data_IF_386633248249
#
_entry.id   IF_386633248249
#
_cell.length_a   1.000
_cell.length_b   1.000
_cell.length_c   1.000
_cell.angle_alpha   90.00
_cell.angle_beta   90.00
_cell.angle_gamma   90.00
#
_symmetry.space_group_name_H-M   'P 1'
#
loop_
_entity.id
_entity.type
_entity.pdbx_description
1 polymer ?
#
# COMPACT_ATOMS: atom_id res chain seq x y z
N UNK A 1 -36.62 -38.41 28.93
CA UNK A 1 -36.78 -36.98 28.39
C UNK A 1 -35.65 -36.36 27.23
N UNK A 2 -36.40 -36.14 26.09
CA UNK A 2 -35.68 -35.78 25.05
C UNK A 2 -35.28 -34.45 25.03
N UNK A 3 -34.06 -34.49 24.59
CA UNK A 3 -33.57 -33.05 24.89
C UNK A 3 -33.92 -32.26 23.32
N UNK A 4 -34.73 -31.24 23.34
CA UNK A 4 -35.37 -30.69 21.72
C UNK A 4 -34.07 -29.94 21.26
N UNK A 5 -33.03 -30.93 20.81
CA UNK A 5 -31.91 -30.20 19.92
C UNK A 5 -32.80 -29.48 18.95
N UNK A 6 -32.50 -28.13 18.98
CA UNK A 6 -32.77 -27.23 18.02
C UNK A 6 -32.54 -27.20 16.25
N UNK A 7 -33.11 -26.69 15.80
CA UNK A 7 -32.26 -26.95 14.33
C UNK A 7 -31.26 -25.97 13.77
N UNK A 8 -30.21 -26.70 13.72
CA UNK A 8 -29.28 -25.65 12.96
C UNK A 8 -29.33 -24.98 11.52
N UNK A 9 -29.33 -23.82 11.34
CA UNK A 9 -30.19 -23.12 10.33
C UNK A 9 -28.40 -22.76 9.45
N UNK A 10 -27.38 -22.34 10.16
CA UNK A 10 -26.49 -22.07 9.30
C UNK A 10 -25.22 -22.37 10.28
N UNK A 11 -24.30 -22.27 9.63
CA UNK A 11 -22.62 -22.83 10.51
C UNK A 11 -21.75 -21.44 9.49
N UNK A 12 -21.37 -20.31 10.58
CA UNK A 12 -20.27 -19.58 10.20
C UNK A 12 -19.02 -20.17 10.57
N UNK A 13 -18.06 -20.66 9.79
CA UNK A 13 -16.55 -20.48 10.00
C UNK A 13 -15.72 -19.16 10.17
N UNK A 14 -14.67 -18.93 10.54
CA UNK A 14 -13.63 -17.69 10.34
C UNK A 14 -12.42 -18.39 10.39
N UNK A 15 -11.61 -19.20 9.50
CA UNK A 15 -10.24 -19.58 9.66
C UNK A 15 -10.27 -20.77 10.18
N UNK A 16 -9.17 -21.51 10.82
CA UNK A 16 -9.09 -22.72 11.36
C UNK A 16 -9.87 -22.67 12.66
N UNK A 17 -9.78 -21.26 13.28
CA UNK A 17 -9.89 -21.11 14.77
C UNK A 17 -11.28 -21.49 15.56
N UNK A 18 -12.37 -20.34 15.10
CA UNK A 18 -13.72 -20.23 15.52
C UNK A 18 -14.62 -21.08 14.47
N UNK A 19 -16.02 -21.77 15.20
CA UNK A 19 -16.90 -22.36 14.23
C UNK A 19 -17.95 -21.72 15.17
N UNK A 20 -19.51 -20.61 14.37
CA UNK A 20 -20.26 -20.51 15.15
C UNK A 20 -22.07 -21.29 14.55
N UNK A 21 -22.33 -21.77 15.49
CA UNK A 21 -23.68 -22.37 14.86
C UNK A 21 -24.73 -21.59 15.18
N UNK A 22 -25.87 -21.42 14.18
CA UNK A 22 -27.28 -20.73 14.85
C UNK A 22 -27.96 -21.57 14.78
N UNK A 23 -29.07 -21.61 15.45
CA UNK A 23 -29.31 -22.54 16.10
C UNK A 23 -31.39 -22.14 16.23
N UNK A 24 -31.86 -22.63 15.59
CA UNK A 24 -33.53 -22.25 15.84
C UNK A 24 -33.63 -22.60 17.10
N UNK A 25 -34.64 -22.56 17.91
CA UNK A 25 -35.45 -23.13 19.20
C UNK A 25 -36.26 -22.32 19.78
N UNK A 26 -38.03 -22.95 19.26
CA UNK A 26 -39.22 -22.31 19.66
C UNK A 26 -39.40 -20.87 18.71
N UNK A 27 -38.64 -21.12 17.58
CA UNK A 27 -38.94 -19.84 16.37
C UNK A 27 -37.62 -18.56 17.25
N UNK A 28 -36.90 -18.51 18.03
CA UNK A 28 -35.58 -17.96 18.57
C UNK A 28 -35.08 -18.24 17.88
N UNK A 29 -33.67 -17.50 17.61
CA UNK A 29 -32.38 -17.88 16.57
C UNK A 29 -31.58 -17.56 17.96
N UNK A 30 -30.57 -18.82 18.64
CA UNK A 30 -29.54 -18.69 19.23
C UNK A 30 -28.58 -18.73 18.60
N UNK A 31 -27.34 -17.70 18.74
CA UNK A 31 -25.79 -17.97 18.28
C UNK A 31 -25.13 -18.51 19.28
N UNK A 32 -24.68 -19.83 18.87
CA UNK A 32 -23.91 -20.97 20.16
C UNK A 32 -22.63 -21.38 19.25
N UNK A 33 -21.64 -20.46 19.76
CA UNK A 33 -20.32 -21.23 19.65
C UNK A 33 -19.94 -22.58 19.49
N UNK A 34 -19.38 -23.23 18.20
CA UNK A 34 -18.93 -24.51 18.19
C UNK A 34 -18.21 -24.95 18.95
N UNK A 35 -18.01 -25.39 20.33
CA UNK A 35 -16.81 -25.80 21.27
C UNK A 35 -16.14 -27.06 20.65
N UNK A 36 -15.50 -26.95 19.88
CA UNK A 36 -14.42 -27.83 19.57
C UNK A 36 -14.03 -28.94 20.67
N UNK A 37 -14.62 -30.03 21.07
CA UNK A 37 -13.83 -30.73 22.22
C UNK A 37 -12.58 -30.87 21.37
N UNK A 38 -11.33 -30.70 21.99
CA UNK A 38 -10.18 -31.76 21.90
C UNK A 38 -9.39 -30.48 21.03
N UNK A 39 -8.92 -29.23 22.02
CA UNK A 39 -7.57 -28.85 21.90
C UNK A 39 -7.38 -28.66 23.35
N UNK A 40 -6.96 -29.75 24.15
CA UNK A 40 -6.02 -29.11 26.00
C UNK A 40 -5.59 -28.02 26.33
N UNK A 41 -5.96 -27.43 27.17
CA UNK A 41 -5.06 -27.07 28.25
C UNK A 41 -3.63 -26.19 27.85
N UNK A 42 -3.73 -24.99 26.72
CA UNK A 42 -2.35 -24.38 26.63
C UNK A 42 -2.53 -22.89 25.78
N UNK A 43 -3.02 -22.27 26.36
CA UNK A 43 -2.19 -20.68 26.04
C UNK A 43 -2.95 -19.67 26.77
N UNK A 44 -2.96 -19.67 28.03
CA UNK A 44 -3.57 -18.15 28.91
C UNK A 44 -3.12 -17.04 28.47
N UNK A 45 -2.32 -16.53 28.12
CA UNK A 45 -1.09 -15.48 27.32
C UNK A 45 -1.13 -15.34 26.00
N UNK A 46 -0.60 -16.52 25.17
CA UNK A 46 -0.27 -16.39 23.75
C UNK A 46 -1.68 -16.49 23.26
N UNK A 47 -2.93 -17.05 23.50
CA UNK A 47 -4.11 -16.62 22.73
C UNK A 47 -4.31 -15.31 23.19
N UNK A 48 -4.21 -14.79 24.25
CA UNK A 48 -4.41 -13.32 24.44
C UNK A 48 -3.87 -12.18 23.57
N UNK A 49 -2.47 -12.89 23.51
CA UNK A 49 -1.81 -11.75 22.64
C UNK A 49 -2.18 -12.34 21.01
N UNK A 50 -2.63 -13.37 20.80
CA UNK A 50 -2.80 -13.50 19.08
C UNK A 50 -4.21 -13.16 19.11
N UNK A 51 -5.15 -13.12 19.97
CA UNK A 51 -6.37 -11.85 19.78
C UNK A 51 -6.45 -10.69 20.08
N UNK A 52 -5.01 -10.52 20.35
CA UNK A 52 -5.09 -8.38 20.82
C UNK A 52 -4.26 -8.05 19.54
N UNK A 53 -3.42 -8.69 19.33
CA UNK A 53 -2.25 -8.44 17.97
C UNK A 53 -2.27 -8.62 16.70
N UNK A 54 -3.15 -10.02 16.55
CA UNK A 54 -3.33 -10.72 14.96
C UNK A 54 -4.83 -10.70 14.61
N UNK A 55 -5.11 -10.53 13.50
CA UNK A 55 -5.89 -10.71 12.90
C UNK A 55 -6.76 -12.12 12.74
N UNK A 56 -8.18 -12.01 12.90
CA UNK A 56 -9.15 -13.02 13.31
C UNK A 56 -8.66 -13.89 11.99
N UNK A 57 -8.99 -15.38 12.38
CA UNK A 57 -8.63 -16.12 11.44
C UNK A 57 -7.44 -16.35 11.26
N UNK A 58 -5.98 -15.72 11.46
CA UNK A 58 -4.77 -15.65 11.06
C UNK A 58 -4.23 -17.30 11.78
N UNK A 59 -3.62 -17.90 10.55
CA UNK A 59 -3.48 -16.91 9.47
C UNK A 59 -3.29 -16.91 7.91
N UNK A 60 -4.91 -17.49 8.23
CA UNK A 60 -5.23 -17.65 6.83
C UNK A 60 -6.41 -16.80 6.56
N UNK A 61 -6.57 -15.82 7.43
CA UNK A 61 -6.95 -14.30 7.21
C UNK A 61 -6.29 -13.29 6.45
N UNK A 62 -4.87 -13.45 6.65
CA UNK A 62 -4.33 -12.75 5.91
C UNK A 62 -3.15 -13.13 5.02
N UNK A 63 -2.13 -12.13 4.03
CA UNK A 63 -1.21 -12.36 2.96
C UNK A 63 -0.24 -13.23 3.77
N UNK A 64 0.50 -14.55 3.08
CA UNK A 64 1.53 -15.11 3.40
C UNK A 64 3.01 -14.20 4.16
N UNK A 65 3.29 -13.08 3.56
CA UNK A 65 3.98 -11.96 3.87
C UNK A 65 3.96 -11.36 5.39
N UNK A 66 2.65 -11.10 5.76
CA UNK A 66 2.46 -10.90 6.60
C UNK A 66 3.10 -10.51 7.99
N UNK A 67 3.87 -11.63 8.54
CA UNK A 67 4.19 -11.45 9.87
C UNK A 67 5.64 -11.33 9.60
N UNK A 68 6.16 -11.57 8.28
CA UNK A 68 7.56 -10.85 7.93
C UNK A 68 7.52 -9.59 7.88
N UNK A 69 6.76 -8.85 7.83
CA UNK A 69 6.23 -7.32 7.45
C UNK A 69 6.63 -6.69 8.15
N UNK A 70 5.29 -7.52 9.48
CA UNK A 70 5.11 -6.58 10.86
C UNK A 70 6.48 -7.06 11.37
N UNK A 71 7.10 -7.69 11.47
CA UNK A 71 8.70 -7.83 12.47
C UNK A 71 9.20 -6.40 12.21
N UNK A 72 9.51 -6.41 10.44
CA UNK A 72 10.77 -5.71 10.31
C UNK A 72 9.54 -3.98 10.53
N UNK A 73 8.12 -3.68 10.07
CA UNK A 73 7.66 -2.55 9.97
C UNK A 73 7.73 -2.39 12.28
N UNK A 74 7.66 -3.26 12.76
CA UNK A 74 7.97 -2.91 14.06
C UNK A 74 9.26 -2.10 14.20
N UNK A 75 10.24 -3.06 13.94
CA UNK A 75 11.34 -2.43 14.17
C UNK A 75 11.85 -0.95 13.81
N UNK A 76 11.42 -0.68 12.61
CA UNK A 76 11.63 0.20 12.12
C UNK A 76 10.92 1.63 12.86
N UNK A 77 9.54 1.12 13.12
CA UNK A 77 8.59 2.16 13.92
C UNK A 77 9.18 2.33 15.13
N UNK A 78 9.80 1.15 16.19
CA UNK A 78 10.84 1.45 17.37
C UNK A 78 11.59 2.88 16.97
N UNK A 79 12.40 2.42 15.78
CA UNK A 79 13.81 3.04 15.57
C UNK A 79 13.64 5.01 15.30
N UNK A 80 12.12 4.83 15.00
CA UNK A 80 11.24 6.24 13.93
C UNK A 80 11.13 6.70 15.66
N UNK A 81 10.72 5.96 16.13
CA UNK A 81 9.81 6.74 17.40
C UNK A 81 11.15 7.60 18.75
N UNK A 82 12.39 6.54 18.65
CA UNK A 82 13.57 6.71 19.48
C UNK A 82 14.01 8.01 18.82
N UNK A 83 14.54 8.22 17.14
CA UNK A 83 14.82 9.30 16.56
C UNK A 83 13.90 10.40 17.10
N UNK A 84 12.75 10.63 16.93
CA UNK A 84 11.87 11.50 16.38
C UNK A 84 11.76 11.69 18.33
N UNK A 85 11.74 11.05 19.20
CA UNK A 85 12.48 11.97 20.33
C UNK A 85 13.17 12.61 20.94
N UNK A 86 14.30 12.18 20.28
CA UNK A 86 16.09 13.08 19.81
C UNK A 86 15.71 14.46 19.04
N UNK A 87 14.76 14.62 18.31
CA UNK A 87 14.01 15.47 17.61
C UNK A 87 13.62 16.25 18.24
N UNK A 88 12.52 16.07 18.85
CA UNK A 88 11.47 16.95 20.14
C UNK A 88 12.21 17.45 20.81
N UNK A 89 13.37 16.94 21.71
CA UNK A 89 14.01 16.95 22.81
C UNK A 89 14.90 18.53 21.86
N UNK A 90 15.87 18.70 20.45
CA UNK A 90 16.59 19.34 20.25
C UNK A 90 15.34 20.69 20.20
N UNK A 91 14.12 20.41 18.92
CA UNK A 91 12.92 21.27 18.80
C UNK A 91 12.93 22.11 19.91
N UNK A 92 12.47 21.85 21.42
CA UNK A 92 11.82 22.09 22.51
C UNK A 92 13.35 23.05 22.49
N UNK A 93 14.49 22.42 22.92
CA UNK A 93 15.58 23.84 23.26
C UNK A 93 15.71 24.65 22.46
N UNK A 94 15.66 24.57 21.08
CA UNK A 94 15.61 25.40 20.04
C UNK A 94 14.14 26.62 19.87
N UNK A 95 13.25 26.15 20.51
CA UNK A 95 12.33 27.10 20.63
C UNK A 95 12.07 27.70 22.24
N UNK A 96 13.23 27.40 22.86
CA UNK A 96 14.13 28.29 23.98
C UNK A 96 13.24 27.91 25.68
N UNK A 97 13.06 26.04 25.65
CA UNK A 97 12.73 25.75 26.39
C UNK A 97 13.59 25.77 27.40
N UNK A 98 13.40 26.20 28.92
CA UNK A 98 15.09 26.57 29.85
C UNK A 98 15.81 27.99 29.87
N UNK A 99 15.67 28.71 28.64
CA UNK A 99 15.68 29.81 28.53
C UNK A 99 14.96 31.05 29.00
N UNK A 100 15.19 31.50 30.46
CA UNK A 100 14.69 33.19 30.66
C UNK A 100 14.11 33.85 30.17
N UNK A 101 14.91 34.35 28.87
CA UNK A 101 14.63 35.47 27.77
C UNK A 101 13.66 35.14 26.94
N UNK A 102 13.45 33.54 26.49
CA UNK A 102 12.58 32.95 25.71
C UNK A 102 11.18 33.01 26.30
N UNK A 103 9.89 33.76 25.23
CA UNK A 103 8.53 33.80 25.37
C UNK A 103 7.74 32.64 25.27
N UNK A 104 6.89 32.28 25.79
CA UNK A 104 5.51 31.31 25.66
C UNK A 104 5.24 31.89 24.51
N UNK A 105 4.81 32.90 23.78
CA UNK A 105 4.20 33.80 22.98
C UNK A 105 5.15 33.28 21.25
N UNK A 106 6.03 33.95 21.61
CA UNK A 106 7.43 33.72 20.64
C UNK A 106 7.22 32.09 20.28
N UNK A 107 7.87 31.02 21.05
CA UNK A 107 7.49 29.23 21.08
C UNK A 107 5.82 28.93 20.26
N UNK A 108 5.30 29.48 20.43
CA UNK A 108 3.68 29.81 20.12
C UNK A 108 3.15 29.63 18.63
N UNK A 109 4.23 31.18 18.43
CA UNK A 109 4.21 31.76 16.73
C UNK A 109 5.15 30.23 15.95
N UNK A 110 6.31 30.25 16.35
CA UNK A 110 6.77 29.51 16.25
C UNK A 110 6.40 28.02 15.31
N UNK A 111 5.48 27.79 16.94
CA UNK A 111 4.64 26.52 16.93
C UNK A 111 3.35 26.18 15.30
N UNK A 112 2.87 27.62 15.17
CA UNK A 112 2.17 27.75 14.15
C UNK A 112 2.27 28.02 13.19
N UNK A 113 3.41 28.45 12.99
CA UNK A 113 3.51 28.48 11.39
C UNK A 113 4.22 26.84 11.20
N UNK A 114 4.86 26.33 11.72
CA UNK A 114 5.23 25.11 11.46
C UNK A 114 4.34 24.28 11.30
N UNK A 115 3.72 24.15 11.81
CA UNK A 115 2.02 23.20 11.93
C UNK A 115 1.32 23.89 10.47
N UNK A 116 0.90 25.12 10.12
CA UNK A 116 0.20 25.50 9.34
C UNK A 116 1.35 25.39 8.11
N UNK A 117 2.51 25.54 7.42
CA UNK A 117 3.11 24.79 6.71
C UNK A 117 3.25 23.93 6.32
N UNK A 118 3.38 23.01 7.24
CA UNK A 118 2.88 21.62 7.50
C UNK A 118 1.74 20.90 6.70
N UNK A 119 0.52 21.87 7.65
CA UNK A 119 -0.65 21.60 6.37
C UNK A 119 -1.21 22.07 5.08
N UNK A 120 -0.33 22.70 4.49
CA UNK A 120 -0.48 23.58 3.37
C UNK A 120 0.85 22.30 2.86
N UNK A 121 1.35 22.02 2.87
CA UNK A 121 2.26 21.09 2.33
C UNK A 121 2.03 19.43 1.79
N UNK A 122 1.41 19.31 2.72
CA UNK A 122 0.13 18.30 2.91
C UNK A 122 -0.62 17.86 1.41
N UNK A 123 -1.55 19.31 1.71
CA UNK A 123 -2.73 19.64 0.85
C UNK A 123 -2.20 19.42 -0.75
N UNK A 124 -0.91 20.18 -0.73
CA UNK A 124 -0.48 20.43 -2.19
C UNK A 124 0.10 18.88 -2.80
N UNK A 125 0.74 18.40 -1.75
CA UNK A 125 1.58 17.16 -1.90
C UNK A 125 -0.02 15.89 -2.35
N UNK A 126 -0.86 16.16 -1.87
CA UNK A 126 -1.81 15.00 -1.99
C UNK A 126 -2.38 15.13 -3.42
N UNK A 127 -2.44 16.62 -3.37
CA UNK A 127 -3.66 17.55 -4.84
C UNK A 127 -2.40 16.71 -6.25
N UNK A 128 -1.35 16.87 -5.74
CA UNK A 128 -0.16 16.49 -7.18
C UNK A 128 0.27 15.20 -7.36
N UNK A 129 0.37 13.98 -5.88
CA UNK A 129 0.71 12.66 -6.24
C UNK A 129 0.09 11.63 -5.70
N UNK A 130 -1.39 12.28 -5.19
CA UNK A 130 -2.26 11.14 -4.83
C UNK A 130 -2.67 9.87 -5.70
N UNK A 131 -2.57 10.37 -6.88
CA UNK A 131 -2.80 9.71 -7.43
C UNK A 131 -2.19 7.88 -8.10
N UNK A 132 -0.66 8.07 -7.40
CA UNK A 132 0.11 7.29 -7.59
C UNK A 132 0.71 6.91 -6.39
N UNK A 133 0.19 7.10 -5.38
CA UNK A 133 0.50 6.56 -4.00
C UNK A 133 -0.10 5.22 -3.34
N UNK A 134 -0.85 4.43 -4.51
CA UNK A 134 -1.36 3.19 -4.75
C UNK A 134 -0.69 2.29 -5.19
N UNK A 135 0.17 2.78 -6.13
CA UNK A 135 0.35 1.94 -7.67
C UNK A 135 2.17 1.67 -7.04
N UNK A 136 2.37 2.51 -6.39
CA UNK A 136 4.07 2.88 -6.35
C UNK A 136 3.97 2.58 -4.70
N UNK A 137 3.11 1.92 -3.96
CA UNK A 137 3.62 2.12 -2.23
C UNK A 137 4.24 1.55 -1.77
N UNK A 138 5.54 0.18 -2.29
CA UNK A 138 6.74 0.15 -1.81
C UNK A 138 7.99 1.51 -1.77
N UNK A 139 7.95 1.79 -3.36
CA UNK A 139 8.59 3.15 -3.59
C UNK A 139 8.39 4.09 -2.79
N UNK A 140 7.28 4.58 -2.29
CA UNK A 140 6.97 5.45 -1.48
C UNK A 140 7.01 5.28 0.08
N UNK A 141 6.87 4.33 0.35
CA UNK A 141 7.39 4.13 1.78
C UNK A 141 9.02 4.18 2.11
N UNK A 142 9.60 3.68 0.89
CA UNK A 142 10.99 3.90 1.36
C UNK A 142 11.59 5.67 1.16
N UNK A 143 10.79 6.44 0.33
CA UNK A 143 11.08 7.69 0.12
C UNK A 143 10.88 8.31 1.05
N UNK A 144 9.33 8.14 2.05
CA UNK A 144 8.54 8.49 2.64
C UNK A 144 9.79 8.97 4.10
N UNK A 145 10.02 7.39 4.69
CA UNK A 145 11.45 7.41 5.44
C UNK A 145 12.60 8.11 5.40
N UNK A 146 13.04 8.01 4.33
CA UNK A 146 14.27 8.86 4.17
C UNK A 146 13.91 10.34 4.70
N UNK A 147 12.66 11.29 4.00
CA UNK A 147 12.64 11.95 4.06
C UNK A 147 11.98 12.64 5.22
N UNK A 148 12.05 11.46 6.14
CA UNK A 148 11.16 11.57 7.56
C UNK A 148 12.34 11.89 8.64
N UNK A 149 13.77 11.16 8.29
CA UNK A 149 15.15 11.03 8.68
C UNK A 149 15.58 12.15 8.41
N UNK A 150 15.57 12.49 7.09
CA UNK A 150 15.40 14.07 6.68
C UNK A 150 15.23 15.48 7.57
N UNK A 151 13.95 15.13 7.65
CA UNK A 151 13.24 16.18 8.35
C UNK A 151 13.82 16.12 10.14
N UNK A 152 13.59 15.10 10.60
CA UNK A 152 13.91 14.71 11.73
C UNK A 152 15.54 15.17 12.02
N UNK A 153 16.52 15.07 11.65
CA UNK A 153 17.82 15.94 11.41
C UNK A 153 17.96 17.11 11.71
N UNK A 154 17.11 17.70 10.07
CA UNK A 154 17.07 19.35 10.23
C UNK A 154 16.28 19.63 11.61
N UNK A 155 15.50 19.10 12.53
CA UNK A 155 15.06 19.92 14.03
C UNK A 155 15.96 19.21 15.29
N UNK A 156 17.26 18.34 14.74
CA UNK A 156 18.01 18.27 15.58
C UNK A 156 19.44 19.07 15.45
N UNK A 157 19.62 19.59 14.45
CA UNK A 157 20.38 20.59 13.75
C UNK A 157 19.89 22.27 14.12
N UNK A 158 18.83 21.93 13.71
CA UNK A 158 17.88 23.58 13.96
C UNK A 158 18.44 24.51 15.54
N UNK A 159 18.52 23.80 16.32
CA UNK A 159 19.39 24.64 17.26
C UNK A 159 20.42 25.44 17.68
N UNK A 160 21.21 25.05 16.50
CA UNK A 160 22.20 25.48 16.37
C UNK A 160 22.72 26.83 15.31
N UNK A 161 21.18 27.06 14.54
CA UNK A 161 21.33 28.11 13.93
C UNK A 161 20.13 29.16 14.05
N UNK A 162 20.05 29.56 15.29
CA UNK A 162 18.92 30.53 15.94
C UNK A 162 18.59 31.63 15.11
N UNK A 163 18.92 32.30 13.91
CA UNK A 163 18.64 33.56 13.24
C UNK A 163 17.60 32.70 11.85
N UNK A 164 17.85 31.36 11.67
CA UNK A 164 16.61 29.99 10.96
C UNK A 164 15.98 29.21 11.82
N UNK A 165 16.31 29.22 12.86
CA UNK A 165 15.50 28.28 13.44
C UNK A 165 14.16 27.81 12.87
N UNK A 166 13.17 29.20 13.27
CA UNK A 166 11.61 28.88 12.41
C UNK A 166 11.86 28.13 11.03
N UNK A 167 12.35 29.13 10.72
CA UNK A 167 12.53 28.31 8.47
C UNK A 167 13.17 27.03 8.81
N UNK A 168 14.07 26.74 9.29
CA UNK A 168 14.31 25.05 9.25
C UNK A 168 13.23 24.08 10.00
N UNK A 169 12.51 24.24 11.23
CA UNK A 169 11.55 23.50 12.10
C UNK A 169 10.21 23.77 10.62
N UNK A 170 9.83 24.62 10.24
CA UNK A 170 9.05 24.71 9.46
C UNK A 170 9.14 23.87 8.36
N UNK A 171 10.06 24.43 7.71
CA UNK A 171 10.59 23.23 6.00
C UNK A 171 10.53 21.35 6.68
N UNK A 172 11.06 21.76 7.99
CA UNK A 172 11.34 20.13 8.49
C UNK A 172 9.68 19.42 8.82
N UNK A 173 8.65 20.46 9.34
CA UNK A 173 7.48 20.26 9.44
C UNK A 173 7.28 20.09 8.15
N UNK A 174 7.05 20.56 7.03
CA UNK A 174 6.56 20.05 5.54
C UNK A 174 7.00 18.84 5.53
N UNK A 175 8.01 18.69 5.08
CA UNK A 175 8.72 16.85 5.00
C UNK A 175 8.29 16.26 5.84
N UNK A 176 7.56 16.31 7.34
CA UNK A 176 7.08 15.46 7.73
C UNK A 176 5.64 15.20 7.65
N UNK A 177 4.61 16.34 7.44
CA UNK A 177 3.51 16.09 6.49
C UNK A 177 3.37 15.28 5.35
N UNK A 178 4.41 15.78 4.41
CA UNK A 178 3.97 14.81 3.35
C UNK A 178 4.60 13.58 3.09
N UNK A 179 5.61 13.07 4.36
CA UNK A 179 6.12 11.65 4.94
C UNK A 179 4.58 10.87 5.71
N UNK A 180 3.60 12.04 6.59
CA UNK A 180 2.43 11.25 6.83
C UNK A 180 1.40 11.19 6.65
N UNK A 181 0.76 11.56 5.02
CA UNK A 181 0.48 11.51 3.65
C UNK A 181 0.67 10.46 3.24
N UNK A 182 1.98 10.42 2.45
CA UNK A 182 2.83 9.08 1.41
C UNK A 182 2.60 8.01 2.59
N UNK A 183 3.09 7.61 3.73
CA UNK A 183 2.76 6.65 4.64
C UNK A 183 1.80 6.43 5.23
N UNK A 184 0.63 6.88 5.39
CA UNK A 184 -0.89 6.85 5.11
C UNK A 184 -1.15 5.74 3.92
N UNK A 185 -1.25 6.68 2.74
CA UNK A 185 -1.81 6.27 1.53
C UNK A 185 -1.01 4.65 1.78
N UNK A 186 -0.04 4.50 1.84
CA UNK A 186 0.77 3.13 1.20
C UNK A 186 0.45 2.06 2.51
N UNK A 187 0.39 2.46 3.90
CA UNK A 187 -0.36 2.01 4.41
C UNK A 187 -1.41 1.60 4.09
N UNK A 188 -2.51 2.41 3.98
CA UNK A 188 -3.59 1.89 3.19
C UNK A 188 -3.84 0.61 1.99
N UNK A 189 -2.74 0.96 1.06
CA UNK A 189 -2.43 -0.07 0.09
C UNK A 189 -2.22 -1.20 0.56
N UNK A 190 -1.10 -1.34 1.65
CA UNK A 190 -0.84 -2.58 2.17
C UNK A 190 -1.58 -3.09 3.01
N UNK A 191 -2.69 -2.64 3.73
CA UNK A 191 -3.78 -3.01 4.41
C UNK A 191 -4.93 -3.77 3.36
N UNK A 192 -5.43 -3.32 2.62
CA UNK A 192 -5.71 -3.44 1.14
C UNK A 192 -5.13 -4.77 0.67
N UNK A 193 -3.55 -4.90 0.37
CA UNK A 193 -2.69 -6.40 0.24
C UNK A 193 -3.12 -7.18 0.71
N UNK A 194 -3.25 -7.02 2.21
CA UNK A 194 -3.18 -8.27 3.08
C UNK A 194 -4.41 -8.84 3.27
N UNK A 195 -5.25 -8.31 3.27
CA UNK A 195 -6.55 -8.47 3.64
C UNK A 195 -7.07 -10.09 2.37
N UNK A 196 -7.29 -11.12 2.87
CA UNK A 196 -7.73 -11.92 2.32
C UNK A 196 -9.19 -12.58 2.57
N UNK A 197 -9.59 -11.92 3.29
CA UNK A 197 -11.04 -12.36 3.84
C UNK A 197 -12.30 -10.91 3.89
N UNK A 198 -11.91 -10.43 2.96
CA UNK A 198 -12.69 -9.18 3.81
C UNK A 198 -12.46 -7.78 4.94
N UNK A 199 -10.96 -8.33 5.49
CA UNK A 199 -11.01 -8.62 6.48
C UNK A 199 -10.11 -6.85 6.91
N UNK A 200 -9.63 -5.83 6.27
CA UNK A 200 -9.22 -4.84 5.87
C UNK A 200 -9.38 -4.05 7.31
N UNK A 201 -10.67 -3.93 7.75
CA UNK A 201 -10.56 -3.00 8.91
C UNK A 201 -9.80 -3.21 10.49
N UNK A 202 -9.69 -5.19 10.50
CA UNK A 202 -9.90 -5.45 11.51
C UNK A 202 -8.20 -5.71 11.59
N UNK A 203 -7.20 -6.18 10.23
CA UNK A 203 -6.32 -5.85 9.67
C UNK A 203 -5.71 -4.52 10.53
N UNK A 204 -6.35 -3.42 9.47
CA UNK A 204 -5.70 -1.94 10.42
C UNK A 204 -5.94 -1.66 11.68
N UNK A 205 -6.95 -2.22 12.46
CA UNK A 205 -7.41 -1.94 14.08
C UNK A 205 -5.81 -2.90 14.86
N UNK A 206 -5.28 -4.17 14.10
CA UNK A 206 -4.35 -4.77 14.40
C UNK A 206 -3.34 -4.17 14.12
N UNK A 207 -2.74 -3.73 13.17
CA UNK A 207 -1.45 -2.61 12.95
C UNK A 207 -1.54 -1.60 14.05
N UNK A 208 -2.53 -1.15 13.63
CA UNK A 208 -2.77 0.37 14.80
C UNK A 208 -2.87 -0.01 16.76
N UNK A 209 -2.68 -1.33 16.74
CA UNK A 209 -2.77 -1.90 18.01
C UNK A 209 -0.72 -2.06 18.20
N UNK A 210 -0.51 -2.86 17.18
CA UNK A 210 0.93 -2.95 17.00
C UNK A 210 1.58 -1.75 17.37
N UNK A 211 1.28 -0.78 16.43
CA UNK A 211 1.98 0.28 16.14
C UNK A 211 1.97 1.18 18.01
N UNK A 212 1.09 1.42 18.49
CA UNK A 212 0.78 1.65 19.96
C UNK A 212 2.02 1.33 20.67
N UNK A 213 1.79 -0.53 20.60
CA UNK A 213 2.49 -1.09 21.94
C UNK A 213 4.49 -1.12 21.35
N UNK A 214 4.17 -0.35 20.31
CA UNK A 214 5.95 -0.39 19.79
C UNK A 214 6.12 1.16 20.29
N UNK A 215 5.35 2.09 20.20
CA UNK A 215 5.28 3.44 20.60
C UNK A 215 5.46 3.71 21.81
N UNK A 216 4.84 2.43 22.72
CA UNK A 216 4.84 2.50 24.23
C UNK A 216 5.93 2.45 24.65
N UNK A 217 6.91 0.89 24.38
CA UNK A 217 8.07 0.91 24.30
C UNK A 217 9.36 1.59 24.07
N UNK A 218 8.70 2.23 22.95
CA UNK A 218 9.86 3.78 22.38
C UNK A 218 9.50 4.30 23.42
N UNK A 219 8.72 4.95 23.88
CA UNK A 219 8.69 5.82 24.99
C UNK A 219 9.23 5.30 26.61
N UNK A 220 9.17 4.61 26.74
CA UNK A 220 9.98 3.50 28.08
C UNK A 220 11.34 4.20 27.69
N UNK A 221 11.62 3.46 26.58
CA UNK A 221 13.35 3.93 26.19
C UNK A 221 13.43 5.40 26.28
N UNK A 222 13.11 6.50 25.66
CA UNK A 222 13.45 7.41 25.71
C UNK A 222 13.22 8.02 27.06
N UNK A 223 12.19 7.69 28.08
CA UNK A 223 12.10 8.19 29.28
C UNK A 223 13.82 7.91 30.11
N UNK A 224 14.55 6.98 29.78
CA UNK A 224 16.17 6.77 29.86
C UNK A 224 16.86 7.43 29.38
N UNK A 225 16.88 7.38 27.96
CA UNK A 225 17.65 7.53 26.81
C UNK A 225 17.80 9.43 26.91
N UNK A 226 16.61 9.94 27.62
CA UNK A 226 16.61 11.95 27.54
C UNK A 226 17.65 12.30 28.53
N UNK A 227 17.50 11.80 29.57
CA UNK A 227 18.74 12.65 30.57
C UNK A 227 20.22 11.92 29.88
N UNK A 228 20.13 10.98 29.43
CA UNK A 228 22.11 10.65 29.11
C UNK A 228 22.23 11.53 27.87
N UNK A 229 21.27 11.83 27.10
CA UNK A 229 21.80 13.01 25.43
C UNK A 229 21.75 14.25 25.67
N UNK A 230 21.23 14.62 27.31
CA UNK A 230 21.16 15.86 27.12
C UNK A 230 22.03 16.63 28.03
N UNK A 231 22.95 17.71 26.48
CA UNK A 231 23.57 18.26 26.67
C UNK A 231 25.06 17.62 25.91
N UNK A 232 24.16 16.54 25.12
CA UNK A 232 26.02 15.41 24.81
C UNK A 232 25.38 15.50 23.52
N UNK A 233 25.63 16.75 22.79
CA UNK A 233 25.25 16.62 21.16
C UNK A 233 26.24 15.36 19.93
N UNK A 234 27.18 15.19 20.71
CA UNK A 234 28.10 13.98 20.08
C UNK A 234 27.14 12.37 20.11
N UNK A 235 26.98 12.52 21.25
CA UNK A 235 26.12 11.12 21.62
C UNK A 235 24.18 11.51 21.25
N UNK A 236 23.99 12.55 20.86
CA UNK A 236 22.86 12.58 20.13
C UNK A 236 22.68 12.30 18.94
N UNK A 237 23.92 12.79 17.91
CA UNK A 237 24.29 12.64 16.77
C UNK A 237 24.52 11.06 16.75
N UNK A 238 25.67 10.44 17.03
CA UNK A 238 25.52 9.21 17.25
C UNK A 238 24.36 8.37 17.40
N UNK A 239 23.86 8.47 17.97
CA UNK A 239 22.50 7.46 18.54
C UNK A 239 21.36 7.64 17.40
N UNK A 240 21.10 9.26 16.97
CA UNK A 240 20.50 9.27 15.98
C UNK A 240 20.76 8.88 14.25
N UNK A 241 22.28 8.87 14.15
CA UNK A 241 22.57 8.12 13.01
C UNK A 241 22.34 6.68 13.07
N UNK A 242 23.20 6.13 14.08
CA UNK A 242 22.86 4.37 14.55
C UNK A 242 21.04 4.09 14.19
N UNK A 243 20.05 4.88 14.92
CA UNK A 243 18.55 4.66 15.06
C UNK A 243 18.14 4.78 13.22
N UNK A 244 18.57 6.03 12.46
CA UNK A 244 18.64 6.03 11.24
C UNK A 244 18.71 4.79 10.07
N UNK A 245 20.20 4.36 10.48
CA UNK A 245 20.94 3.11 10.04
C UNK A 245 19.88 1.68 10.06
N UNK A 246 19.54 1.75 11.47
CA UNK A 246 18.33 1.01 11.56
C UNK A 246 17.03 0.97 11.33
N UNK A 247 16.65 2.02 10.96
CA UNK A 247 14.90 2.16 10.29
C UNK A 247 15.43 2.38 9.01
N UNK A 248 15.91 2.70 8.27
CA UNK A 248 16.00 2.54 6.90
C UNK A 248 16.22 0.99 6.36
N UNK A 249 16.88 0.57 7.16
CA UNK A 249 17.48 -1.08 7.18
C UNK A 249 16.12 -1.94 7.36
N UNK A 250 15.62 -1.63 8.64
CA UNK A 250 14.26 -2.55 8.47
C UNK A 250 13.18 -2.30 7.66
N UNK A 251 13.08 -0.78 6.83
CA UNK A 251 11.88 -0.79 6.03
C UNK A 251 12.68 -1.18 4.87
N UNK A 252 14.00 -1.30 4.32
CA UNK A 252 13.83 -2.07 3.30
C UNK A 252 13.38 -3.38 3.33
N UNK A 253 14.21 -4.00 4.78
CA UNK A 253 13.33 -5.32 4.74
C UNK A 253 12.04 -6.07 4.97
N UNK A 254 11.06 -4.88 5.19
CA UNK A 254 9.82 -4.35 4.99
C UNK A 254 9.18 -4.75 3.73
N UNK A 255 9.86 -3.84 2.94
CA UNK A 255 8.70 -3.43 1.67
C UNK A 255 9.79 -4.41 0.97
N UNK A 256 10.61 -5.25 1.07
CA UNK A 256 11.60 -6.32 0.27
C UNK A 256 10.51 -7.64 0.62
N UNK A 257 10.06 -7.65 1.58
CA UNK A 257 9.06 -9.07 2.02
C UNK A 257 7.66 -9.22 1.35
N UNK A 258 7.25 -8.09 1.29
CA UNK A 258 5.55 -7.75 0.55
C UNK A 258 6.26 -8.09 -0.58
N UNK A 259 5.12 -9.25 -1.13
CA UNK A 259 4.58 -9.67 -2.63
C UNK A 259 3.50 -9.11 -3.03
N UNK A 260 3.58 -8.19 -3.82
CA UNK A 260 2.48 -7.07 -4.30
C UNK A 260 2.03 -7.96 -5.55
N UNK A 261 0.76 -8.46 -5.25
CA UNK A 261 0.10 -9.13 -6.32
C UNK A 261 -0.85 -8.33 -7.18
N UNK A 262 -0.60 -7.05 -7.19
CA UNK A 262 -0.67 -6.08 -8.47
C UNK A 262 0.60 -5.69 -9.08
N UNK A 263 0.13 -5.31 -10.32
CA UNK A 263 0.98 -4.69 -11.87
C UNK A 263 1.17 -3.68 -11.08
N UNK A 264 2.34 -2.81 -10.99
CA UNK A 264 2.82 -1.34 -11.14
C UNK A 264 2.81 -0.82 -12.65
N UNK A 265 3.50 0.74 -12.74
CA UNK A 265 2.94 0.60 -14.54
C UNK A 265 4.49 0.15 -15.15
N UNK A 266 5.55 -0.12 -13.97
CA UNK A 266 7.01 -0.39 -15.00
C UNK A 266 7.07 -2.21 -14.82
N UNK A 267 6.20 -2.50 -14.25
CA UNK A 267 5.70 -4.24 -14.00
C UNK A 267 4.98 -4.88 -15.16
N UNK A 268 3.79 -3.93 -15.32
CA UNK A 268 3.08 -3.99 -16.44
C UNK A 268 4.03 -4.07 -17.94
N UNK A 269 4.48 -2.59 -18.00
CA UNK A 269 5.24 -2.38 -18.89
C UNK A 269 6.05 -3.97 -19.45
N UNK A 270 6.81 -4.05 -18.65
CA UNK A 270 7.85 -5.49 -18.91
C UNK A 270 7.01 -6.84 -19.33
N UNK A 271 5.78 -7.21 -18.38
CA UNK A 271 5.01 -8.51 -18.78
C UNK A 271 4.64 -7.78 -20.45
N UNK A 272 4.03 -7.07 -20.76
CA UNK A 272 3.23 -6.33 -22.28
C UNK A 272 4.37 -6.95 -22.60
N UNK A 273 5.58 -6.11 -22.89
CA UNK A 273 6.73 -6.35 -23.86
C UNK A 273 7.11 -7.44 -23.97
N UNK A 274 7.46 -8.39 -22.92
CA UNK A 274 7.57 -10.06 -23.24
C UNK A 274 6.51 -10.84 -24.06
N UNK A 275 5.23 -10.71 -23.25
CA UNK A 275 4.35 -10.94 -23.85
C UNK A 275 3.83 -10.69 -25.67
N UNK A 276 4.10 -9.40 -26.13
CA UNK A 276 3.92 -9.23 -27.15
C UNK A 276 5.54 -9.88 -28.49
N UNK A 277 6.53 -9.76 -27.39
CA UNK A 277 7.69 -10.20 -28.29
C UNK A 277 7.77 -11.99 -28.10
N UNK A 278 7.25 -12.98 -27.11
CA UNK A 278 7.40 -14.22 -27.21
C UNK A 278 6.21 -15.02 -27.15
N UNK A 279 4.85 -13.94 -27.13
CA UNK A 279 3.39 -14.89 -26.87
C UNK A 279 3.58 -15.62 -25.47
N UNK A 280 4.34 -15.19 -24.25
CA UNK A 280 4.40 -16.28 -22.87
C UNK A 280 3.48 -15.01 -22.18
N UNK A 281 3.35 -15.75 -20.76
CA UNK A 281 2.49 -14.87 -19.91
C UNK A 281 4.22 -15.20 -18.77
N UNK A 282 4.35 -14.33 -18.36
CA UNK A 282 5.17 -14.76 -17.14
C UNK A 282 3.92 -14.44 -16.03
N UNK A 283 4.38 -15.58 -14.76
CA UNK A 283 4.08 -16.07 -13.96
C UNK A 283 4.27 -14.76 -12.85
N UNK A 284 3.12 -14.51 -12.23
CA UNK A 284 3.35 -12.89 -10.95
C UNK A 284 4.68 -13.21 -10.11
N UNK A 285 5.04 -14.62 -9.46
CA UNK A 285 6.07 -14.93 -8.84
C UNK A 285 7.62 -15.02 -9.53
N UNK A 286 7.50 -15.30 -11.06
CA UNK A 286 8.83 -14.76 -11.09
C UNK A 286 9.06 -13.12 -11.85
N UNK A 287 8.03 -12.80 -11.53
CA UNK A 287 8.29 -11.01 -12.11
C UNK A 287 8.70 -10.39 -10.87
N UNK A 288 8.22 -10.89 -9.42
CA UNK A 288 8.48 -10.37 -8.66
C UNK A 288 9.57 -10.38 -7.83
N UNK A 289 10.37 -11.70 -8.26
CA UNK A 289 12.16 -11.79 -8.27
C UNK A 289 12.93 -10.74 -9.42
N UNK A 290 12.65 -10.87 -10.66
CA UNK A 290 12.76 -10.46 -11.52
C UNK A 290 13.14 -8.78 -11.22
N UNK A 291 11.99 -8.17 -10.87
CA UNK A 291 11.80 -6.49 -10.71
C UNK A 291 12.73 -6.31 -9.32
N UNK A 292 13.11 -7.10 -8.62
CA UNK A 292 14.03 -6.92 -7.38
C UNK A 292 15.26 -6.26 -7.90
N UNK A 293 16.05 -6.57 -8.55
CA UNK A 293 17.30 -5.92 -9.59
C UNK A 293 17.50 -4.63 -10.20
N UNK A 294 15.99 -3.83 -10.76
CA UNK A 294 15.99 -2.72 -11.43
C UNK A 294 15.83 -1.23 -10.49
N UNK A 295 16.41 -1.26 -9.47
CA UNK A 295 16.29 -0.35 -8.70
C UNK A 295 17.51 0.30 -8.56
N UNK A 296 18.54 -0.72 -8.93
CA UNK A 296 20.12 0.11 -8.68
C UNK A 296 21.06 -0.30 -9.99
N UNK A 297 20.80 -0.88 -10.91
CA UNK A 297 22.01 -1.01 -11.84
C UNK A 297 21.76 -1.57 -13.62
N UNK A 298 22.04 -0.99 -14.53
CA UNK A 298 21.86 -1.51 -16.08
C UNK A 298 21.10 -2.67 -16.38
N UNK A 299 20.93 -3.09 -16.94
CA UNK A 299 20.43 -4.57 -18.03
C UNK A 299 21.00 -5.65 -18.34
N UNK A 300 21.69 -6.62 -17.59
CA UNK A 300 22.11 -7.56 -18.35
C UNK A 300 21.16 -8.43 -18.56
N UNK A 301 21.15 -9.37 -19.47
CA UNK A 301 20.25 -10.21 -19.99
C UNK A 301 20.82 -11.66 -19.39
N UNK A 302 19.63 -12.49 -18.77
CA UNK A 302 19.99 -13.79 -19.07
C UNK A 302 17.99 -14.23 -19.19
N UNK A 303 18.01 -15.51 -20.26
CA UNK A 303 16.97 -16.05 -20.76
C UNK A 303 16.67 -17.03 -20.15
N UNK A 304 15.34 -17.14 -18.99
CA UNK A 304 14.80 -18.50 -18.60
C UNK A 304 13.83 -19.10 -19.24
N UNK A 305 13.76 -19.93 -19.79
CA UNK A 305 12.69 -21.11 -20.27
C UNK A 305 11.92 -21.69 -19.27
N UNK A 306 10.43 -21.80 -19.63
CA UNK A 306 9.63 -22.59 -19.29
C UNK A 306 8.30 -22.95 -20.60
N UNK A 307 8.49 -23.99 -20.94
CA UNK A 307 7.84 -23.98 -22.08
C UNK A 307 6.52 -24.76 -21.52
N UNK A 308 5.41 -23.81 -21.74
CA UNK A 308 3.83 -25.38 -21.81
C UNK A 308 3.37 -24.30 -22.56
N UNK A 309 2.53 -25.31 -23.57
CA UNK A 309 1.53 -24.77 -24.63
C UNK A 309 0.22 -25.28 -24.21
N UNK A 310 -1.01 -24.20 -24.28
CA UNK A 310 -2.19 -24.63 -23.95
C UNK A 310 -3.04 -24.04 -25.07
N UNK A 311 -3.81 -24.58 -25.58
CA UNK A 311 -4.65 -24.18 -26.67
C UNK A 311 -5.88 -23.24 -26.04
N UNK A 312 -6.28 -22.72 -27.32
CA UNK A 312 -7.57 -21.35 -26.07
C UNK A 312 -8.83 -21.84 -26.95
N UNK A 313 -9.61 -21.12 -25.29
CA UNK A 313 -11.05 -22.11 -25.86
C UNK A 313 -12.04 -20.31 -25.37
N UNK A 314 -12.91 -20.02 -27.08
CA UNK A 314 -13.68 -18.53 -26.53
C UNK A 314 -14.80 -18.57 -26.34
N UNK A 315 -16.08 -18.33 -25.28
CA UNK A 315 -16.59 -17.39 -26.08
C UNK A 315 -17.05 -15.98 -26.61
N UNK A 316 -17.89 -15.44 -27.49
CA UNK A 316 -17.40 -14.55 -28.54
C UNK A 316 -17.46 -13.08 -27.69
N UNK A 317 -16.83 -12.24 -27.74
CA UNK A 317 -16.25 -10.94 -27.70
C UNK A 317 -17.74 -9.89 -27.86
N UNK A 318 -18.49 -9.44 -27.04
CA UNK A 318 -19.42 -8.20 -27.26
C UNK A 318 -18.64 -7.12 -27.54
N UNK A 319 -19.19 -6.35 -28.96
CA UNK A 319 -18.62 -5.18 -28.83
C UNK A 319 -19.70 -3.64 -28.79
N UNK A 320 -19.54 -2.91 -27.92
CA UNK A 320 -19.97 -1.39 -27.60
C UNK A 320 -18.77 -0.28 -28.06
N UNK A 321 -19.72 0.63 -28.61
CA UNK A 321 -19.20 1.60 -29.27
C UNK A 321 -17.73 1.72 -28.85
N UNK A 322 -16.68 1.33 -29.52
CA UNK A 322 -15.69 1.75 -29.21
C UNK A 322 -14.33 1.20 -27.98
N UNK A 323 -15.05 0.64 -27.34
CA UNK A 323 -14.11 -0.09 -25.73
C UNK A 323 -14.61 -1.61 -26.33
N UNK A 324 -13.25 -1.88 -25.99
CA UNK A 324 -12.91 -3.43 -25.73
C UNK A 324 -13.38 -4.40 -24.52
N UNK A 325 -14.78 -4.39 -24.08
CA UNK A 325 -14.96 -5.23 -23.00
C UNK A 325 -14.88 -6.52 -22.85
N UNK A 326 -13.91 -6.98 -21.67
CA UNK A 326 -13.53 -8.49 -21.36
C UNK A 326 -14.32 -8.98 -20.39
N UNK A 327 -15.36 -9.38 -20.50
CA UNK A 327 -15.99 -10.34 -19.18
C UNK A 327 -15.28 -11.57 -18.86
N UNK A 328 -15.17 -11.76 -17.92
CA UNK A 328 -14.21 -13.01 -17.21
C UNK A 328 -15.39 -13.42 -16.16
N UNK A 329 -15.23 -14.92 -15.90
CA UNK A 329 -16.31 -15.46 -15.27
C UNK A 329 -15.16 -15.19 -14.01
N UNK A 330 -16.34 -15.73 -12.67
CA UNK A 330 -15.89 -15.69 -11.25
C UNK A 330 -14.65 -16.21 -11.16
N UNK A 331 -14.64 -17.57 -11.60
CA UNK A 331 -13.39 -18.51 -11.76
C UNK A 331 -11.89 -18.01 -12.20
N UNK A 332 -12.02 -16.74 -13.18
CA UNK A 332 -10.82 -16.31 -13.90
C UNK A 332 -9.86 -16.05 -13.11
N UNK A 333 -8.67 -17.00 -13.28
CA UNK A 333 -7.22 -16.51 -13.02
C UNK A 333 -6.84 -14.86 -12.88
N UNK A 334 -5.78 -15.05 -12.20
CA UNK A 334 -5.35 -13.34 -12.68
C UNK A 334 -4.13 -13.66 -14.24
N UNK A 335 -4.31 -14.88 -14.51
CA UNK A 335 -3.21 -15.29 -15.87
C UNK A 335 -4.18 -15.10 -16.92
N UNK A 336 -5.48 -15.00 -16.80
CA UNK A 336 -7.00 -14.73 -17.48
C UNK A 336 -7.38 -13.51 -17.78
N UNK A 337 -7.30 -12.65 -16.61
CA UNK A 337 -7.14 -11.23 -16.81
C UNK A 337 -6.21 -10.22 -17.50
N UNK A 338 -4.72 -11.20 -17.46
CA UNK A 338 -3.73 -10.41 -18.02
C UNK A 338 -4.01 -10.54 -19.65
N UNK A 339 -4.52 -11.84 -20.00
CA UNK A 339 -4.15 -12.25 -21.25
C UNK A 339 -5.40 -11.56 -21.76
N UNK A 340 -6.48 -11.03 -21.30
CA UNK A 340 -7.74 -10.71 -21.75
C UNK A 340 -7.11 -9.41 -21.81
N UNK A 341 -6.61 -8.65 -20.81
CA UNK A 341 -5.86 -7.09 -21.06
C UNK A 341 -5.15 -6.66 -22.50
N UNK A 342 -4.39 -8.02 -22.05
CA UNK A 342 -3.12 -8.36 -23.43
C UNK A 342 -3.95 -8.05 -24.99
N UNK A 343 -5.03 -8.91 -24.94
CA UNK A 343 -5.67 -9.09 -26.20
C UNK A 343 -6.68 -7.75 -26.55
N UNK A 344 -7.29 -7.20 -25.11
CA UNK A 344 -8.01 -5.81 -25.29
C UNK A 344 -6.58 -4.93 -25.83
N UNK A 345 -5.70 -4.47 -25.38
CA UNK A 345 -4.80 -3.98 -26.14
C UNK A 345 -4.66 -4.36 -27.63
N UNK A 346 -4.18 -5.50 -27.71
CA UNK A 346 -4.19 -5.57 -29.26
C UNK A 346 -5.35 -5.74 -30.53
N UNK A 347 -6.56 -6.18 -29.93
CA UNK A 347 -7.57 -5.86 -30.55
C UNK A 347 -7.71 -4.34 -30.90
N UNK A 348 -7.89 -3.00 -29.60
CA UNK A 348 -7.61 -1.43 -29.78
C UNK A 348 -6.71 -1.08 -30.70
N UNK A 349 -5.11 -1.96 -30.85
CA UNK A 349 -4.81 -1.34 -31.75
C UNK A 349 -5.23 -1.76 -33.05
N UNK A 350 -5.74 -3.10 -33.28
CA UNK A 350 -5.88 -3.26 -34.60
C UNK A 350 -7.05 -2.23 -35.09
N UNK A 351 -8.19 -2.37 -34.40
CA UNK A 351 -9.03 -1.20 -35.02
C UNK A 351 -9.04 -0.27 -35.25
N UNK A 352 -7.70 0.40 -34.28
CA UNK A 352 -7.54 1.90 -34.64
C UNK A 352 -6.06 1.91 -36.18
N UNK A 353 -5.77 0.96 -36.16
CA UNK A 353 -5.23 0.46 -37.32
C UNK A 353 -5.92 0.74 -38.90
N UNK A 354 -7.38 0.07 -38.31
CA UNK A 354 -8.23 0.13 -39.75
C UNK A 354 -8.85 1.66 -39.75
N UNK A 355 -9.61 2.20 -38.84
CA UNK A 355 -9.64 3.21 -38.71
C UNK A 355 -9.39 4.40 -39.26
N UNK A 356 -7.90 4.11 -39.06
CA UNK A 356 -6.61 5.46 -39.77
C UNK A 356 -6.84 4.96 -41.74
N UNK A 357 -6.70 3.78 -41.83
CA UNK A 357 -6.59 3.11 -43.65
C UNK A 357 -7.93 3.70 -44.10
N UNK A 358 -9.19 4.02 -43.23
CA UNK A 358 -9.89 4.60 -43.94
C UNK A 358 -10.02 5.94 -44.54
N UNK A 359 -9.29 6.54 -43.54
CA UNK A 359 -9.09 8.04 -43.25
C UNK A 359 -8.04 8.65 -44.67
N UNK A 360 -6.96 7.47 -44.53
CA UNK A 360 -5.94 8.14 -45.75
C UNK A 360 -5.87 6.97 -46.66
N UNK A 361 -5.92 7.08 -47.97
CA UNK A 361 -5.74 6.25 -48.78
C UNK A 361 -4.22 6.66 -49.18
N UNK A 362 -2.96 5.68 -48.34
CA UNK A 362 -1.74 5.91 -48.71
C UNK A 362 -1.52 4.56 -47.85
N UNK A 363 -0.96 3.87 -48.78
CA UNK A 363 0.45 2.81 -48.97
C UNK A 363 1.10 3.16 -47.11
N UNK A 364 1.22 1.68 -46.56
CA UNK A 364 2.02 1.64 -45.08
C UNK A 364 3.71 2.11 -45.29
N UNK A 365 4.36 3.38 -44.94
CA UNK A 365 5.61 3.07 -44.38
C UNK A 365 6.06 2.69 -43.32
N UNK A 366 6.76 2.07 -42.78
CA UNK A 366 7.30 1.56 -41.64
C UNK A 366 7.84 2.64 -40.88
N UNK A 367 7.45 2.81 -39.99
CA UNK A 367 7.92 3.87 -38.98
C UNK A 367 7.63 3.13 -37.65
N UNK A 368 8.13 2.60 -36.85
CA UNK A 368 8.10 2.30 -35.57
C UNK A 368 8.16 3.49 -34.37
N UNK A 369 7.26 3.96 -33.83
CA UNK A 369 7.19 4.78 -32.75
C UNK A 369 6.60 3.96 -31.61
N UNK A 370 7.68 4.46 -30.74
CA UNK A 370 7.01 3.98 -29.88
C UNK A 370 6.04 4.45 -28.94
N UNK A 371 5.28 3.19 -28.20
CA UNK A 371 4.19 3.72 -27.34
C UNK A 371 4.34 4.72 -26.20
N UNK A 372 3.39 5.50 -26.45
CA UNK A 372 3.49 6.53 -25.52
C UNK A 372 2.79 6.39 -24.29
N UNK A 373 3.63 6.59 -23.34
CA UNK A 373 3.31 5.69 -21.44
C UNK A 373 2.09 6.50 -21.02
N UNK A 374 1.30 7.40 -21.93
CA UNK A 374 0.09 8.09 -21.11
C UNK A 374 -1.40 8.00 -20.65
N UNK A 375 -1.46 6.19 -21.94
CA UNK A 375 -2.37 5.71 -21.97
C UNK A 375 -2.68 4.65 -20.43
N UNK A 376 -1.79 4.49 -19.62
CA UNK A 376 -1.52 3.11 -18.45
C UNK A 376 -1.74 4.20 -17.52
N UNK A 377 -2.97 4.48 -16.85
CA UNK A 377 -3.21 5.28 -15.84
C UNK A 377 -4.09 4.00 -14.83
N UNK A 378 -3.22 3.29 -13.98
CA UNK A 378 -3.62 2.50 -12.77
C UNK A 378 -4.62 1.60 -13.07
N UNK A 379 -4.14 0.38 -13.25
CA UNK A 379 -5.18 -0.39 -13.08
C UNK A 379 -5.22 -1.03 -11.66
N UNK A 380 -6.69 -1.44 -11.24
CA UNK A 380 -6.67 -1.51 -9.93
C UNK A 380 -7.51 -3.03 -10.12
N UNK A 381 -6.94 -4.63 -9.86
CA UNK A 381 -7.36 -5.71 -10.15
C UNK A 381 -7.58 -6.27 -8.47
N UNK A 382 -8.82 -5.59 -8.14
CA UNK A 382 -9.21 -6.12 -7.34
C UNK A 382 -10.35 -6.66 -7.17
N UNK A 383 -10.94 -8.22 -7.12
CA UNK A 383 -12.48 -8.12 -7.02
C UNK A 383 -13.82 -7.51 -7.01
N UNK A 384 -14.10 -7.46 -8.54
CA UNK A 384 -15.36 -6.72 -9.11
C UNK A 384 -16.13 -7.64 -9.92
N UNK A 385 -17.00 -8.20 -10.01
CA UNK A 385 -18.14 -8.85 -10.63
C UNK A 385 -18.35 -8.12 -12.13
N UNK A 386 -17.40 -6.95 -12.57
CA UNK A 386 -17.65 -6.43 -13.79
C UNK A 386 -16.22 -5.19 -13.99
N UNK A 387 -15.20 -5.75 -14.54
CA UNK A 387 -13.96 -4.55 -15.00
C UNK A 387 -14.88 -4.52 -16.17
N UNK A 388 -15.09 -2.60 -16.29
CA UNK A 388 -14.84 -2.18 -18.03
C UNK A 388 -13.88 -1.53 -18.01
N UNK A 389 -12.95 -1.90 -19.11
CA UNK A 389 -11.84 -1.16 -19.23
C UNK A 389 -12.11 0.14 -20.11
N UNK A 390 -12.22 1.30 -19.88
CA UNK A 390 -11.81 2.05 -20.01
C UNK A 390 -10.81 2.78 -20.55
N UNK A 391 -10.97 2.89 -22.13
CA UNK A 391 -9.80 3.67 -22.97
C UNK A 391 -10.39 4.82 -23.85
N UNK A 392 -10.26 5.85 -23.21
CA UNK A 392 -10.64 7.12 -23.24
C UNK A 392 -9.48 7.80 -24.37
N UNK A 393 -9.65 8.08 -25.53
CA UNK A 393 -8.89 8.69 -26.49
C UNK A 393 -8.81 9.98 -26.32
N UNK A 394 -7.60 11.19 -26.10
CA UNK A 394 -7.67 12.48 -25.55
C UNK A 394 -7.82 13.05 -26.94
N UNK A 395 -8.17 13.22 -27.89
CA UNK A 395 -8.69 14.56 -28.96
C UNK A 395 -8.02 15.49 -28.22
N UNK A 396 -7.46 16.25 -28.87
CA UNK A 396 -7.10 17.81 -28.75
C UNK A 396 -8.06 18.85 -28.79
N UNK A 397 -8.34 19.71 -28.43
CA UNK A 397 -8.89 20.82 -28.46
C UNK A 397 -10.60 21.21 -28.56
N UNK A 398 -11.28 21.68 -27.60
CA UNK A 398 -12.60 22.32 -27.76
C UNK A 398 -13.79 21.35 -27.10
N UNK A 399 -14.51 22.34 -25.92
CA UNK A 399 -15.38 21.99 -25.35
C UNK A 399 -16.53 21.07 -25.46
N UNK A 400 -16.56 20.16 -24.75
CA UNK A 400 -17.78 20.18 -23.84
C UNK A 400 -17.89 18.86 -22.94
N UNK A 401 -18.35 19.25 -21.23
CA UNK A 401 -18.46 18.19 -20.14
C UNK A 401 -20.08 17.60 -20.80
N UNK A 402 -19.73 16.27 -21.41
CA UNK A 402 -21.37 15.68 -20.78
C UNK A 402 -20.63 14.51 -19.82
N UNK A 403 -21.63 14.89 -18.78
CA UNK A 403 -22.13 13.88 -17.53
C UNK A 403 -22.22 12.52 -18.48
N UNK A 404 -21.36 11.44 -17.88
CA UNK A 404 -21.72 10.02 -17.99
C UNK A 404 -22.17 9.70 -16.63
N UNK A 405 -23.57 9.64 -16.89
CA UNK A 405 -24.70 8.88 -15.81
C UNK A 405 -24.19 7.10 -15.69
N UNK A 406 -23.88 7.18 -14.52
CA UNK A 406 -23.26 5.40 -13.95
C UNK A 406 -24.42 4.37 -14.66
N UNK A 407 -24.16 3.65 -15.20
CA UNK A 407 -24.78 1.97 -15.53
C UNK A 407 -25.18 1.64 -13.97
N UNK A 408 -26.03 1.81 -13.46
CA UNK A 408 -26.89 1.17 -12.46
C UNK A 408 -27.52 -0.49 -13.71
N UNK A 409 -26.55 -1.53 -13.74
CA UNK A 409 -27.14 -2.57 -13.54
C UNK A 409 -28.27 -2.76 -12.05
N UNK A 410 -29.33 -2.80 -12.26
CA UNK A 410 -30.17 -3.73 -11.45
C UNK A 410 -30.12 -5.45 -11.76
N UNK A 411 -29.08 -5.83 -9.93
CA UNK A 411 -29.24 -6.74 -10.21
C UNK A 411 -30.83 -7.71 -10.03
N UNK A 412 -31.11 -8.23 -10.75
CA UNK A 412 -32.55 -8.92 -10.91
C UNK A 412 -31.72 -10.38 -10.79
N UNK A 413 -32.12 -10.90 -8.91
CA UNK A 413 -32.26 -12.09 -8.34
C UNK A 413 -32.76 -13.39 -9.49
#
# INVERSE_FOLDING_TARGET
METDKGVVLATERYGSAESWKYVSKDGVMERRRDGSEGHSGGNSVFGVFKSVFLPQGYPESVSDDYLQYQFWDTMQAFSSSLSGTLATQASLRGVGVGNQEATVAAATVTWLLKDGTGMLGRILFAWQKGSKLDSEAKKWRLFADVLNDIAMFMEILAPYFPACFTFIVCTAGIFKSIVGVAGGATRAALTVHQARRDNMADISAKDGSQETLVNLAGLLVSLILIPLVTDNPVLTLCLFFLFTVLHLFANYKAVRSVVMETFNEARLSIVLQQYLKDKRILIFCAITLESEMVCCLPPMQRKAACLHTWKVIFKPPVFLAGCVCVCLGPEASVSDEIRAMCQAVVLGNMLSSSNSREATGAAPKQQSEPLPLSMFNCLNVKNCKTSSFLFRRSLGNGAQESQADGCHFQSIT
#
